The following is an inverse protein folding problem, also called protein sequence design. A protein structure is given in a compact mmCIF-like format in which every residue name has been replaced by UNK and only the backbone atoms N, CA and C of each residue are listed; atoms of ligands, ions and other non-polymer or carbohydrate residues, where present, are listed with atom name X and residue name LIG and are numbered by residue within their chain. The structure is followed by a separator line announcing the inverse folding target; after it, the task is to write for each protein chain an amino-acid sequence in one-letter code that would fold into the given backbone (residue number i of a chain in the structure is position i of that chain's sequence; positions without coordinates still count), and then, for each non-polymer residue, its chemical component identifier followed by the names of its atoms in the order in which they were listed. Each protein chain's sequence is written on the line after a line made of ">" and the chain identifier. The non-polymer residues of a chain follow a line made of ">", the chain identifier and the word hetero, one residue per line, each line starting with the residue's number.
data_IF_211798564593
#
_entry.id   IF_211798564593
#
_cell.length_a   1.000
_cell.length_b   1.000
_cell.length_c   1.000
_cell.angle_alpha   90.00
_cell.angle_beta   90.00
_cell.angle_gamma   90.00
#
_symmetry.space_group_name_H-M   'P 1'
#
loop_
_entity.id
_entity.type
_entity.pdbx_description
1 polymer ?
#
# COMPACT_ATOMS: atom_id res chain seq x y z
N UNK A 1 4.01 9.73 1.20
CA UNK A 1 2.39 10.00 1.74
C UNK A 1 1.95 8.50 1.15
N UNK A 2 0.29 8.42 2.04
CA UNK A 2 0.25 6.93 1.89
C UNK A 2 -0.98 6.84 1.09
N UNK A 3 -1.37 8.31 0.35
CA UNK A 3 -2.47 8.22 -1.17
C UNK A 3 -2.27 9.51 -1.26
N UNK A 4 -2.39 9.84 -2.50
CA UNK A 4 -2.20 10.91 -2.92
C UNK A 4 -3.15 11.03 -4.67
N UNK A 5 -3.78 12.47 -5.28
CA UNK A 5 -3.61 11.78 -6.55
C UNK A 5 -2.79 12.32 -7.66
N UNK A 6 -1.66 13.09 -7.00
CA UNK A 6 -0.32 13.45 -7.91
C UNK A 6 0.16 12.68 -9.01
N UNK A 7 -0.02 11.14 -9.08
CA UNK A 7 0.51 10.24 -9.88
C UNK A 7 -0.67 9.37 -9.98
N UNK A 8 -0.43 8.45 -11.56
CA UNK A 8 -1.68 7.76 -11.77
C UNK A 8 -1.64 6.08 -11.06
N UNK A 9 -0.75 6.29 -10.28
CA UNK A 9 -0.61 4.83 -9.45
C UNK A 9 0.49 4.98 -7.90
N UNK A 10 0.30 4.27 -7.36
CA UNK A 10 1.45 4.29 -6.13
C UNK A 10 2.21 2.90 -5.91
N UNK A 11 2.44 2.60 -5.68
CA UNK A 11 3.26 1.39 -5.21
C UNK A 11 3.48 1.57 -3.42
N UNK A 12 2.91 0.12 -2.98
CA UNK A 12 3.28 0.38 -1.78
C UNK A 12 4.46 -0.81 -1.21
N UNK A 13 5.17 -0.75 -0.78
CA UNK A 13 6.12 -1.71 -0.05
C UNK A 13 5.47 -2.13 1.10
N UNK A 14 5.28 -3.61 1.48
CA UNK A 14 4.16 -3.89 2.78
C UNK A 14 5.28 -4.55 3.24
N UNK A 15 5.41 -4.73 4.46
CA UNK A 15 6.12 -5.69 5.10
C UNK A 15 4.82 -6.74 5.67
N UNK A 16 4.85 -8.09 5.23
CA UNK A 16 3.61 -8.77 6.03
C UNK A 16 4.36 -10.39 6.17
N UNK A 17 3.54 -11.14 6.92
CA UNK A 17 3.98 -12.12 7.50
C UNK A 17 3.24 -13.92 6.51
N UNK A 18 3.76 -14.28 5.67
CA UNK A 18 3.34 -15.66 5.12
C UNK A 18 2.57 -16.20 6.63
N UNK A 19 1.52 -17.16 6.15
CA UNK A 19 0.76 -17.85 7.22
C UNK A 19 1.56 -19.22 8.00
N UNK A 20 2.24 -19.30 7.04
CA UNK A 20 3.98 -20.61 7.79
C UNK A 20 5.33 -20.34 8.01
N UNK A 21 5.01 -18.45 8.08
CA UNK A 21 6.68 -18.13 8.70
C UNK A 21 6.85 -18.13 9.60
N UNK A 22 8.23 -18.20 10.28
CA UNK A 22 8.59 -18.27 11.43
C UNK A 22 8.46 -17.01 12.51
N UNK A 23 8.20 -16.97 13.90
CA UNK A 23 8.18 -15.58 14.32
C UNK A 23 9.61 -14.43 14.40
N UNK A 24 8.74 -13.70 14.73
CA UNK A 24 10.17 -12.66 14.61
C UNK A 24 10.29 -12.01 13.24
N UNK A 25 11.04 -10.87 13.17
CA UNK A 25 11.71 -10.47 11.87
C UNK A 25 11.82 -11.36 10.95
N UNK A 26 12.81 -12.56 11.17
CA UNK A 26 13.15 -13.39 9.86
C UNK A 26 11.93 -14.33 9.30
N UNK A 27 10.67 -13.89 9.69
CA UNK A 27 9.19 -14.28 8.87
C UNK A 27 8.65 -13.26 8.10
N UNK A 28 9.52 -11.87 8.65
CA UNK A 28 8.44 -10.83 7.50
C UNK A 28 9.13 -11.22 6.32
N UNK A 29 8.16 -10.94 5.19
CA UNK A 29 8.43 -10.54 3.30
C UNK A 29 8.04 -9.09 3.01
N UNK A 30 8.75 -8.68 2.05
CA UNK A 30 8.59 -7.34 1.72
C UNK A 30 7.82 -7.98 0.49
N UNK A 31 6.46 -6.83 0.50
CA UNK A 31 5.42 -7.39 -0.65
C UNK A 31 5.57 -6.05 -1.88
N UNK A 32 4.88 -6.23 -2.99
CA UNK A 32 4.63 -5.04 -3.65
C UNK A 32 3.31 -4.72 -4.03
N UNK A 33 2.65 -3.99 -3.02
CA UNK A 33 1.06 -4.06 -3.22
C UNK A 33 0.91 -2.66 -3.95
N UNK A 34 0.41 -2.29 -5.55
CA UNK A 34 0.41 -1.61 -6.62
C UNK A 34 -1.48 -0.95 -5.79
N UNK A 35 -1.41 0.41 -5.99
CA UNK A 35 -3.24 0.76 -5.84
C UNK A 35 -3.89 0.44 -7.00
N UNK A 36 -3.58 0.09 -8.20
CA UNK A 36 -4.43 0.05 -9.27
C UNK A 36 -3.46 -1.57 -10.01
N UNK A 37 -3.63 -1.94 -10.63
CA UNK A 37 -3.08 -3.15 -10.93
C UNK A 37 -2.86 -3.43 -12.37
N UNK A 38 -1.48 -3.86 -12.59
CA UNK A 38 -0.59 -3.74 -13.46
C UNK A 38 -0.91 -4.96 -14.75
N UNK A 39 -1.18 -4.79 -15.56
CA UNK A 39 -0.85 -6.08 -16.63
C UNK A 39 0.29 -6.46 -17.26
N UNK A 40 0.24 -7.65 -17.61
CA UNK A 40 1.48 -8.39 -18.68
C UNK A 40 2.40 -7.62 -19.27
N UNK A 41 1.35 -6.33 -20.02
CA UNK A 41 2.44 -5.40 -21.24
C UNK A 41 2.70 -4.35 -20.06
N UNK A 42 2.44 -4.43 -19.15
CA UNK A 42 3.31 -2.91 -17.99
C UNK A 42 2.11 -2.43 -17.63
N UNK A 43 1.12 -1.81 -18.28
CA UNK A 43 -0.10 -0.95 -18.35
C UNK A 43 -0.90 -1.33 -16.96
N UNK A 44 -1.88 0.16 -17.10
CA UNK A 44 -2.10 -0.14 -15.72
C UNK A 44 -3.71 -0.54 -16.50
N UNK A 45 -4.54 -1.99 -15.55
CA UNK A 45 -5.38 -2.02 -16.46
C UNK A 45 -7.09 -1.77 -15.92
N UNK A 46 -6.70 -0.56 -15.09
CA UNK A 46 -7.84 0.49 -14.39
C UNK A 46 -8.21 -0.38 -13.05
N UNK A 47 -8.46 -1.95 -12.73
CA UNK A 47 -8.67 -2.28 -11.70
C UNK A 47 -7.73 -2.27 -10.39
N UNK A 48 -8.92 -1.83 -9.13
CA UNK A 48 -8.39 -1.66 -7.99
C UNK A 48 -7.51 -2.99 -7.38
N UNK A 49 -6.35 -2.66 -6.40
CA UNK A 49 -5.94 -4.32 -5.47
C UNK A 49 -6.26 -3.96 -4.20
N UNK A 50 -7.80 -2.84 -4.36
CA UNK A 50 -8.60 -3.01 -2.75
C UNK A 50 -7.46 -2.86 -1.50
N UNK A 51 -6.15 -2.11 -1.82
CA UNK A 51 -5.43 -0.91 -1.22
C UNK A 51 -6.39 0.09 -0.52
N UNK A 52 -6.35 0.87 0.45
CA UNK A 52 -6.99 1.94 0.66
C UNK A 52 -6.54 2.64 1.65
N UNK A 53 -6.67 4.19 1.96
CA UNK A 53 -6.53 4.81 2.90
C UNK A 53 -7.88 5.06 3.74
N UNK A 54 -7.74 4.26 4.96
CA UNK A 54 -9.08 4.20 5.66
C UNK A 54 -9.40 5.80 6.72
N UNK A 55 -7.65 6.57 6.82
CA UNK A 55 -8.32 7.75 7.48
C UNK A 55 -6.69 8.70 7.45
N UNK A 56 -6.75 9.75 7.54
CA UNK A 56 -5.46 11.02 7.60
C UNK A 56 -5.24 11.17 8.93
N UNK A 57 -4.08 10.74 9.15
CA UNK A 57 -3.77 11.69 10.57
C UNK A 57 -3.94 13.31 10.74
N UNK A 58 -4.23 14.26 11.34
CA UNK A 58 -4.64 14.96 12.32
C UNK A 58 -2.79 15.39 13.25
N UNK A 59 -2.05 15.87 11.83
CA UNK A 59 -0.78 15.97 12.65
C UNK A 59 -0.38 17.25 13.39
N UNK A 60 0.55 17.53 14.51
CA UNK A 60 1.10 18.98 14.71
C UNK A 60 1.74 19.66 13.68
N UNK A 61 2.36 19.05 12.43
CA UNK A 61 3.09 19.49 11.34
C UNK A 61 2.59 18.73 10.03
N UNK A 62 3.54 19.37 9.02
CA UNK A 62 3.74 18.60 7.99
C UNK A 62 2.02 18.04 7.46
N UNK A 63 1.95 18.89 7.63
CA UNK A 63 0.03 18.48 7.17
C UNK A 63 -0.40 18.25 5.86
N UNK A 64 0.56 19.38 4.65
CA UNK A 64 0.70 18.57 3.62
C UNK A 64 1.36 17.20 3.26
N UNK A 65 1.66 16.93 3.69
CA UNK A 65 1.82 15.31 3.76
C UNK A 65 0.76 14.03 4.14
N UNK A 66 -0.25 13.74 2.92
CA UNK A 66 -0.82 12.48 3.58
C UNK A 66 -0.24 11.38 3.96
N UNK A 67 -0.39 11.01 5.50
CA UNK A 67 -0.33 10.21 6.49
C UNK A 67 -1.36 9.39 6.83
N UNK A 68 -1.27 7.82 6.75
CA UNK A 68 -2.57 7.55 6.35
C UNK A 68 -2.92 6.38 7.53
N UNK A 69 -3.81 5.54 7.27
CA UNK A 69 -3.85 4.53 7.94
C UNK A 69 -4.39 3.64 6.58
N UNK A 70 -3.36 2.73 6.22
CA UNK A 70 -3.97 1.65 5.26
C UNK A 70 -4.59 0.52 5.79
N UNK A 71 -5.43 0.38 4.57
CA UNK A 71 -6.40 -0.88 4.46
C UNK A 71 -6.26 -1.94 3.54
N UNK A 72 -5.55 -3.14 3.97
CA UNK A 72 -5.20 -3.80 2.88
C UNK A 72 -6.16 -5.26 2.80
N UNK A 73 -7.15 -5.18 2.24
CA UNK A 73 -8.08 -6.63 2.12
C UNK A 73 -7.84 -7.43 1.14
N UNK A 74 -7.28 -8.24 1.54
CA UNK A 74 -6.66 -9.07 0.19
C UNK A 74 -6.21 -8.63 -0.79
N UNK A 75 -5.21 -7.49 -0.24
CA UNK A 75 -4.73 -6.60 -2.04
C UNK A 75 -3.04 -7.40 -1.98
#
# INVERSE_FOLDING_TARGET
>A
AGEHDLTANIIHLVLAKLPDAPAGPKGISLFLVPKNKVGADGNLTGETNNVKCGSIEHKMGIKGSATCVMNFDGA
#
